data_IF_031307506189
#
_entry.id   IF_031307506189
#
_cell.length_a   1.000
_cell.length_b   1.000
_cell.length_c   1.000
_cell.angle_alpha   90.00
_cell.angle_beta   90.00
_cell.angle_gamma   90.00
#
_symmetry.space_group_name_H-M   'P 1'
#
loop_
_entity.id
_entity.type
_entity.pdbx_description
1 polymer ?
#
# COMPACT_ATOMS: atom_id res chain seq x y z
N UNK A 1 -70.54 -30.03 22.40
CA UNK A 1 -69.93 -29.10 21.29
C UNK A 1 -70.41 -28.49 19.98
N UNK A 2 -71.13 -27.49 19.65
CA UNK A 2 -71.95 -27.14 18.59
C UNK A 2 -71.02 -26.81 17.26
N UNK A 3 -71.27 -26.73 16.12
CA UNK A 3 -70.97 -27.15 14.84
C UNK A 3 -70.39 -25.73 14.29
N UNK A 4 -71.10 -24.22 15.41
CA UNK A 4 -70.52 -23.15 15.22
C UNK A 4 -69.81 -22.93 15.83
N UNK A 5 -68.67 -23.94 16.70
CA UNK A 5 -67.73 -23.12 17.06
C UNK A 5 -66.52 -23.49 16.60
N UNK A 6 -66.74 -24.70 15.15
CA UNK A 6 -65.92 -25.00 14.82
C UNK A 6 -65.32 -24.02 13.45
N UNK A 7 -66.12 -23.52 12.86
CA UNK A 7 -66.23 -22.48 11.99
C UNK A 7 -65.28 -21.39 12.30
N UNK A 8 -65.25 -21.15 13.66
CA UNK A 8 -64.53 -20.09 14.12
C UNK A 8 -62.91 -20.13 14.70
N UNK A 9 -63.01 -21.38 14.97
CA UNK A 9 -61.42 -22.19 15.16
C UNK A 9 -60.56 -22.03 13.82
N UNK A 10 -61.76 -22.35 12.27
CA UNK A 10 -60.61 -22.61 11.02
C UNK A 10 -60.49 -21.29 10.74
N UNK A 11 -61.46 -20.35 10.70
CA UNK A 11 -61.08 -18.88 10.37
C UNK A 11 -59.60 -18.08 11.44
N UNK A 12 -59.61 -18.58 12.66
CA UNK A 12 -58.11 -18.11 13.10
C UNK A 12 -56.76 -18.31 12.78
N UNK A 13 -57.10 -20.02 12.47
CA UNK A 13 -56.15 -21.00 12.11
C UNK A 13 -55.80 -20.44 10.50
N UNK A 14 -56.79 -20.07 9.81
CA UNK A 14 -55.95 -19.97 8.36
C UNK A 14 -55.53 -18.10 7.92
N UNK A 15 -55.70 -17.27 9.12
CA UNK A 15 -55.65 -16.14 9.33
C UNK A 15 -53.81 -15.54 9.89
N UNK A 16 -53.32 -17.14 10.76
CA UNK A 16 -52.02 -17.28 10.96
C UNK A 16 -51.61 -17.59 9.66
N UNK A 17 -51.11 -17.82 8.99
CA UNK A 17 -50.38 -19.06 7.79
C UNK A 17 -49.86 -17.76 6.70
N UNK A 18 -50.57 -17.18 6.53
CA UNK A 18 -50.22 -15.99 5.49
C UNK A 18 -49.32 -15.09 5.66
N UNK A 19 -49.08 -14.77 7.01
CA UNK A 19 -48.05 -13.82 7.96
C UNK A 19 -46.44 -14.44 7.90
N UNK A 20 -46.10 -15.39 7.15
CA UNK A 20 -44.77 -16.21 7.25
C UNK A 20 -43.67 -15.59 6.17
N UNK A 21 -43.97 -15.07 5.02
CA UNK A 21 -43.00 -14.44 3.88
C UNK A 21 -42.99 -13.16 3.80
N UNK A 22 -42.55 -12.36 4.60
CA UNK A 22 -42.11 -10.95 4.77
C UNK A 22 -40.79 -10.93 6.18
N UNK A 23 -40.15 -11.85 6.13
CA UNK A 23 -38.94 -11.33 6.63
C UNK A 23 -38.46 -10.47 5.72
N UNK A 24 -37.96 -8.96 6.42
CA UNK A 24 -36.81 -8.29 5.66
C UNK A 24 -35.83 -9.65 5.11
N UNK A 25 -35.56 -9.44 4.17
CA UNK A 25 -34.02 -10.18 3.49
C UNK A 25 -33.23 -9.04 4.36
N UNK A 26 -32.76 -9.33 5.59
CA UNK A 26 -31.75 -8.76 6.31
C UNK A 26 -30.32 -8.77 5.04
N UNK A 27 -30.55 -8.04 4.34
CA UNK A 27 -29.45 -7.64 3.21
C UNK A 27 -28.29 -7.57 4.59
N UNK A 28 -27.45 -8.75 4.28
CA UNK A 28 -26.14 -8.78 4.87
C UNK A 28 -25.63 -8.07 3.62
N UNK A 29 -24.93 -6.68 3.75
CA UNK A 29 -24.41 -6.12 2.84
C UNK A 29 -23.26 -6.69 3.51
N UNK A 30 -22.85 -7.59 2.19
CA UNK A 30 -21.53 -7.60 2.54
C UNK A 30 -20.45 -6.57 2.13
N UNK A 31 -20.34 -5.92 3.10
CA UNK A 31 -19.41 -4.69 3.67
C UNK A 31 -17.80 -6.10 3.40
N UNK A 32 -17.72 -5.18 2.17
CA UNK A 32 -16.11 -5.76 1.82
C UNK A 32 -15.31 -5.24 3.14
N UNK A 33 -14.29 -6.49 3.87
CA UNK A 33 -13.90 -6.19 4.92
C UNK A 33 -12.58 -5.01 4.48
N UNK A 34 -12.73 -3.76 5.48
CA UNK A 34 -12.25 -2.63 5.24
C UNK A 34 -11.21 -3.22 5.27
N UNK A 35 -10.06 -2.66 4.37
CA UNK A 35 -9.00 -3.23 4.38
C UNK A 35 -7.83 -2.85 5.34
N UNK A 36 -6.97 -3.52 6.22
CA UNK A 36 -6.37 -3.33 7.29
C UNK A 36 -4.86 -2.33 6.59
N UNK A 37 -4.30 -1.08 7.73
CA UNK A 37 -3.25 -0.56 7.72
C UNK A 37 -2.53 -1.02 7.30
N UNK A 38 -2.13 -2.59 7.30
CA UNK A 38 -1.09 -2.90 6.07
C UNK A 38 -1.76 -3.30 4.56
N UNK A 39 -2.45 -3.90 4.50
CA UNK A 39 -3.12 -3.90 3.31
C UNK A 39 -2.66 -2.71 2.26
N UNK A 40 -3.15 -1.24 3.18
CA UNK A 40 -3.62 -0.07 2.15
C UNK A 40 -1.75 -0.13 2.37
N UNK A 41 -1.41 0.05 3.44
CA UNK A 41 0.39 0.37 3.01
C UNK A 41 0.95 -0.57 1.78
N UNK A 42 0.98 -1.73 1.69
CA UNK A 42 1.57 -1.90 0.69
C UNK A 42 1.16 -1.80 -0.99
N UNK A 43 -0.55 -1.54 -0.94
CA UNK A 43 -1.67 -1.15 -2.05
C UNK A 43 -1.24 0.31 -1.99
N UNK A 44 -0.34 1.24 -1.33
CA UNK A 44 -0.22 2.66 -1.75
C UNK A 44 1.37 2.50 -2.39
N UNK A 45 2.38 1.41 -1.47
CA UNK A 45 3.53 1.39 -1.66
C UNK A 45 3.84 1.02 -3.53
N UNK A 46 3.16 0.12 -3.93
CA UNK A 46 2.30 -0.58 -4.98
C UNK A 46 2.27 0.74 -6.28
N UNK A 47 1.30 1.24 -5.70
CA UNK A 47 0.96 2.56 -7.02
C UNK A 47 1.90 3.86 -6.83
N UNK A 48 2.55 4.23 -5.87
CA UNK A 48 3.51 5.02 -5.92
C UNK A 48 5.14 4.86 -6.74
N UNK A 49 5.28 3.67 -6.64
CA UNK A 49 6.46 3.27 -7.72
C UNK A 49 5.70 3.46 -9.01
N UNK A 50 4.74 2.72 -9.28
CA UNK A 50 3.80 2.97 -10.88
C UNK A 50 3.99 4.37 -10.86
N UNK A 51 3.92 5.48 -10.03
CA UNK A 51 3.57 6.50 -10.76
C UNK A 51 4.83 7.06 -10.80
N UNK A 52 5.88 6.90 -10.33
CA UNK A 52 7.45 6.82 -10.37
C UNK A 52 7.60 6.86 -11.44
N UNK A 53 8.00 5.71 -11.79
CA UNK A 53 8.10 5.14 -13.29
C UNK A 53 7.39 6.31 -14.25
N UNK A 54 6.21 6.31 -14.51
CA UNK A 54 5.26 7.65 -15.16
C UNK A 54 5.94 8.97 -15.35
N UNK A 55 6.68 9.25 -14.26
CA UNK A 55 7.64 10.88 -13.99
C UNK A 55 8.65 10.09 -15.01
N UNK A 56 9.31 9.22 -14.99
CA UNK A 56 10.20 8.96 -15.73
C UNK A 56 10.44 8.85 -17.23
N UNK A 57 9.51 8.24 -17.54
CA UNK A 57 8.54 7.72 -18.83
C UNK A 57 8.27 9.65 -19.37
N UNK A 58 7.73 10.14 -18.77
CA UNK A 58 7.64 11.71 -18.97
C UNK A 58 8.83 12.34 -19.30
N UNK A 59 9.70 12.23 -18.45
CA UNK A 59 11.20 12.98 -18.81
C UNK A 59 11.75 12.18 -19.99
N UNK A 60 12.03 10.67 -20.38
CA UNK A 60 12.05 10.34 -21.75
C UNK A 60 11.58 10.73 -22.34
N UNK A 61 10.53 11.22 -22.70
CA UNK A 61 9.05 12.38 -23.54
C UNK A 61 9.55 13.88 -23.45
N UNK A 62 10.27 14.27 -22.55
CA UNK A 62 10.92 15.68 -22.35
C UNK A 62 9.47 16.27 -22.09
N UNK A 63 8.59 15.72 -21.51
CA UNK A 63 7.55 16.58 -20.96
C UNK A 63 7.48 16.63 -19.56
N UNK A 64 7.86 18.16 -19.46
CA UNK A 64 8.16 18.69 -17.85
C UNK A 64 7.19 18.93 -17.01
N UNK A 65 6.00 18.99 -17.65
CA UNK A 65 4.70 19.28 -16.75
C UNK A 65 4.27 17.57 -16.19
N UNK A 66 4.10 17.03 -17.29
CA UNK A 66 3.75 15.70 -17.14
C UNK A 66 4.83 14.99 -15.69
N UNK A 67 5.70 15.15 -15.90
CA UNK A 67 6.80 14.45 -15.34
C UNK A 67 6.46 15.19 -13.62
N UNK A 68 6.54 16.87 -13.75
CA UNK A 68 6.02 17.41 -12.08
C UNK A 68 5.39 17.20 -11.44
N UNK A 69 3.96 16.68 -12.46
CA UNK A 69 2.61 16.23 -12.06
C UNK A 69 2.66 14.92 -11.44
N UNK A 70 3.22 13.51 -12.38
CA UNK A 70 3.33 12.43 -11.82
C UNK A 70 4.34 12.49 -10.43
N UNK A 71 5.53 13.31 -10.41
CA UNK A 71 6.54 13.02 -9.38
C UNK A 71 6.07 13.67 -8.48
N UNK A 72 5.07 14.86 -7.96
CA UNK A 72 3.99 15.19 -7.14
C UNK A 72 3.24 14.27 -6.42
N UNK A 73 2.44 13.76 -7.51
CA UNK A 73 1.69 12.32 -7.61
C UNK A 73 2.17 11.45 -6.28
N UNK A 74 3.30 11.39 -6.52
CA UNK A 74 4.15 9.97 -6.06
C UNK A 74 4.98 10.64 -4.98
N UNK A 75 4.79 11.84 -4.82
CA UNK A 75 5.18 12.30 -3.34
C UNK A 75 3.87 12.47 -2.44
N UNK A 76 2.91 12.41 -3.28
CA UNK A 76 1.43 12.59 -2.02
C UNK A 76 1.04 11.20 -1.44
N UNK A 77 1.52 10.31 -2.80
CA UNK A 77 1.03 8.98 -2.13
C UNK A 77 2.21 8.48 -0.63
N UNK A 78 3.46 9.01 -0.68
CA UNK A 78 4.39 8.61 0.46
C UNK A 78 4.31 9.15 1.73
N UNK A 79 4.00 10.26 1.48
CA UNK A 79 3.68 11.24 3.07
C UNK A 79 2.59 12.03 2.94
N UNK A 80 1.84 11.98 1.84
CA UNK A 80 0.76 12.61 2.44
C UNK A 80 0.56 14.35 2.19
N UNK A 81 -0.77 14.74 2.88
CA UNK A 81 -0.93 16.38 3.10
C UNK A 81 0.43 16.56 4.09
N UNK A 82 1.07 15.81 4.90
CA UNK A 82 2.39 16.68 5.64
C UNK A 82 2.97 16.86 5.40
N UNK A 83 3.32 17.01 3.67
CA UNK A 83 4.63 17.29 2.71
C UNK A 83 4.11 18.98 2.37
N UNK A 84 5.18 19.63 2.79
CA UNK A 84 4.90 20.89 2.07
C UNK A 84 4.68 21.08 0.56
N UNK A 85 5.42 20.06 0.41
CA UNK A 85 5.18 20.04 -1.58
C UNK A 85 3.61 19.42 -1.57
N UNK A 86 2.69 19.09 -0.91
CA UNK A 86 1.74 18.32 -1.49
C UNK A 86 0.88 19.30 -2.31
N UNK A 87 0.49 18.42 -3.36
CA UNK A 87 -0.22 19.09 -4.14
C UNK A 87 -1.71 18.40 -4.91
N UNK A 88 -2.90 18.80 -4.58
CA UNK A 88 -4.67 18.01 -4.41
C UNK A 88 -4.25 18.06 -6.04
N UNK A 89 -3.77 19.21 -7.07
CA UNK A 89 -4.44 19.06 -8.33
C UNK A 89 -3.32 18.09 -9.10
N UNK A 90 -1.90 17.34 -8.33
CA UNK A 90 -1.51 16.33 -8.84
C UNK A 90 -2.38 15.14 -8.93
N UNK A 91 -3.31 14.98 -8.15
CA UNK A 91 -3.85 13.71 -8.14
C UNK A 91 -4.02 13.10 -5.96
N UNK A 92 -5.04 12.94 -5.18
CA UNK A 92 -4.73 12.83 -4.06
C UNK A 92 -3.78 12.00 -3.72
N UNK A 93 -3.62 11.98 -2.67
CA UNK A 93 -2.48 10.28 -2.10
C UNK A 93 -3.57 8.86 -2.63
N UNK A 94 -2.71 8.69 -3.04
CA UNK A 94 -3.08 7.27 -3.43
C UNK A 94 -3.84 6.48 -1.84
N UNK A 95 -4.99 6.16 -2.57
CA UNK A 95 -6.15 5.87 -0.97
C UNK A 95 -6.95 6.89 -0.83
N UNK A 96 -8.47 6.38 -1.14
CA UNK A 96 -9.34 7.57 -0.93
C UNK A 96 -9.48 8.54 0.93
N UNK A 97 -9.37 10.12 -0.27
CA UNK A 97 -10.11 10.85 0.97
C UNK A 97 -9.07 11.00 2.57
N UNK A 98 -8.18 10.27 3.23
CA UNK A 98 -7.59 10.65 4.32
C UNK A 98 -6.51 11.57 4.42
N UNK A 99 -5.86 11.51 2.94
CA UNK A 99 -4.85 12.99 3.08
C UNK A 99 -3.36 12.07 3.74
N UNK A 100 -3.91 10.67 4.26
CA UNK A 100 -2.46 10.26 4.65
C UNK A 100 -1.08 9.58 3.34
N UNK A 101 -0.22 9.66 3.99
CA UNK A 101 1.08 9.15 3.31
C UNK A 101 1.25 7.72 3.72
N UNK A 102 1.91 6.88 3.12
CA UNK A 102 2.26 5.46 3.36
C UNK A 102 3.59 5.76 4.46
N UNK A 103 3.83 6.64 4.83
CA UNK A 103 4.65 6.84 6.24
C UNK A 103 3.60 6.48 7.23
N UNK A 104 2.63 7.36 7.35
CA UNK A 104 1.84 7.37 8.37
C UNK A 104 0.92 5.97 8.76
N UNK A 105 0.84 5.42 7.77
CA UNK A 105 0.19 4.12 7.70
C UNK A 105 1.60 2.92 8.57
N UNK A 106 2.30 3.28 8.09
CA UNK A 106 3.47 2.39 8.59
C UNK A 106 3.97 2.93 10.13
N UNK A 107 3.28 4.17 10.97
CA UNK A 107 3.39 4.59 12.13
C UNK A 107 2.16 4.21 12.71
N UNK A 108 1.37 4.46 12.20
CA UNK A 108 -0.18 3.26 12.76
C UNK A 108 0.12 1.75 13.07
N UNK A 109 1.02 1.50 12.01
CA UNK A 109 1.03 -0.09 12.30
C UNK A 109 2.26 -0.21 13.38
N UNK A 110 3.18 0.61 14.13
CA UNK A 110 3.72 0.83 15.40
C UNK A 110 2.88 0.70 16.67
N UNK A 111 2.02 1.60 16.63
CA UNK A 111 1.55 1.68 17.67
C UNK A 111 -0.70 0.78 17.96
N UNK A 112 -0.41 0.09 17.15
CA UNK A 112 -1.13 -1.18 17.23
C UNK A 112 -1.44 -1.45 18.72
N UNK A 113 -2.92 -1.68 19.58
CA UNK A 113 -3.03 -2.18 20.90
C UNK A 113 -3.63 -3.73 20.03
N UNK A 114 -2.85 -4.80 20.56
CA UNK A 114 -2.19 -5.17 21.04
C UNK A 114 -0.88 -4.64 20.68
N UNK A 115 0.22 -4.02 20.92
CA UNK A 115 1.15 -3.93 20.41
C UNK A 115 1.88 -5.20 19.66
N UNK A 116 2.59 -4.60 18.42
CA UNK A 116 3.19 -5.63 17.98
C UNK A 116 4.24 -6.54 18.25
N UNK A 117 5.08 -7.62 17.76
CA UNK A 117 6.03 -8.01 18.18
C UNK A 117 7.21 -7.15 17.92
N UNK A 118 8.65 -7.32 18.61
CA UNK A 118 9.58 -6.36 18.51
C UNK A 118 10.53 -6.66 16.75
N UNK A 119 10.24 -8.23 16.54
CA UNK A 119 10.63 -8.17 14.94
C UNK A 119 9.61 -7.85 14.19
N UNK A 120 8.32 -7.32 14.61
CA UNK A 120 7.72 -6.54 13.50
C UNK A 120 8.15 -4.88 13.32
N UNK A 121 8.56 -4.68 14.90
CA UNK A 121 8.50 -3.12 14.90
C UNK A 121 10.01 -2.67 14.46
N UNK A 122 10.95 -4.15 14.59
CA UNK A 122 12.20 -3.93 13.67
C UNK A 122 11.90 -3.54 11.86
N UNK A 123 11.31 -5.04 11.60
CA UNK A 123 10.72 -4.85 10.36
C UNK A 123 10.22 -3.38 9.76
N UNK A 124 8.97 -2.86 9.97
CA UNK A 124 8.61 -1.47 9.88
C UNK A 124 9.36 -0.06 10.31
N UNK A 125 10.56 -0.48 10.85
CA UNK A 125 11.35 0.88 10.82
C UNK A 125 12.18 0.84 10.01
N UNK A 126 12.68 -0.64 9.28
CA UNK A 126 13.54 -0.57 8.06
C UNK A 126 12.91 -0.20 6.75
N UNK A 127 11.56 -0.36 6.59
CA UNK A 127 10.77 -0.14 5.89
C UNK A 127 10.52 1.05 5.13
N UNK A 128 10.28 2.09 6.77
CA UNK A 128 10.02 3.65 7.29
C UNK A 128 11.15 4.41 7.10
N UNK A 129 12.53 3.64 7.12
CA UNK A 129 13.98 4.04 6.74
C UNK A 129 13.96 4.11 5.32
N UNK A 130 13.51 3.46 4.27
CA UNK A 130 13.68 3.34 2.96
C UNK A 130 12.64 3.94 2.62
N UNK A 131 11.09 4.13 3.42
CA UNK A 131 10.36 5.24 2.56
C UNK A 131 10.94 6.67 2.40
N UNK A 132 11.54 7.06 3.99
CA UNK A 132 12.15 8.23 3.81
C UNK A 132 13.24 8.78 3.09
N UNK A 133 13.79 7.79 2.83
CA UNK A 133 15.03 8.29 1.26
C UNK A 133 14.02 8.31 0.35
N UNK A 134 13.36 7.42 0.01
CA UNK A 134 12.47 7.98 -1.51
C UNK A 134 11.61 8.99 -1.31
N UNK A 135 11.09 9.90 -0.08
CA UNK A 135 10.69 10.78 0.00
C UNK A 135 12.00 11.81 -0.18
N UNK A 136 13.20 12.08 0.04
CA UNK A 136 14.38 13.02 -0.08
C UNK A 136 14.79 12.83 -1.48
N UNK A 137 14.69 11.89 -2.05
CA UNK A 137 14.72 11.81 -3.70
C UNK A 137 14.02 12.39 -4.71
N UNK A 138 12.69 12.11 -4.37
CA UNK A 138 11.35 12.30 -4.92
C UNK A 138 11.39 13.84 -4.54
N UNK A 139 11.76 14.47 -2.98
CA UNK A 139 11.47 16.32 -3.39
C UNK A 139 12.68 16.73 -4.27
N UNK A 140 14.05 15.93 -4.48
CA UNK A 140 15.23 16.69 -5.17
C UNK A 140 14.67 16.32 -6.11
N UNK A 141 14.32 15.32 -6.29
CA UNK A 141 13.47 15.53 -8.22
C UNK A 141 12.80 16.52 -8.60
N UNK A 142 11.89 16.88 -7.40
CA UNK A 142 10.85 18.18 -7.64
C UNK A 142 11.28 19.40 -7.98
N UNK A 143 12.62 19.44 -7.30
CA UNK A 143 13.17 20.57 -7.33
C UNK A 143 14.07 21.18 -8.42
N UNK A 144 14.79 19.75 -9.04
CA UNK A 144 15.49 20.01 -10.67
C UNK A 144 14.37 20.21 -11.05
N UNK A 145 13.07 19.66 -11.44
CA UNK A 145 11.63 19.72 -12.67
C UNK A 145 11.50 21.51 -12.24
N UNK A 146 11.65 22.32 -11.62
CA UNK A 146 11.15 23.33 -10.91
C UNK A 146 12.23 24.52 -11.24
N UNK A 147 13.69 23.64 -11.36
CA UNK A 147 14.88 24.69 -11.33
C UNK A 147 14.80 25.90 -12.70
N UNK A 148 15.10 26.81 -12.49
CA UNK A 148 16.14 27.25 -13.85
C UNK A 148 17.29 27.50 -13.84
N UNK A 149 17.75 26.74 -14.92
CA UNK A 149 17.74 26.05 -15.69
C UNK A 149 16.91 24.88 -15.23
N UNK A 150 15.70 24.23 -16.19
CA UNK A 150 15.63 22.96 -15.84
C UNK A 150 16.75 21.85 -15.72
N UNK A 151 16.78 20.95 -15.02
CA UNK A 151 18.12 20.00 -14.44
C UNK A 151 17.27 18.51 -15.06
N UNK A 152 16.78 18.03 -16.59
CA UNK A 152 16.40 16.68 -16.51
C UNK A 152 16.76 15.56 -16.27
N UNK A 153 18.02 15.62 -15.92
CA UNK A 153 18.94 14.35 -16.22
C UNK A 153 19.41 14.37 -13.99
N UNK A 154 19.42 15.21 -13.44
CA UNK A 154 19.29 15.57 -12.25
C UNK A 154 18.03 14.79 -11.86
N UNK A 155 16.91 14.87 -12.43
CA UNK A 155 15.72 14.97 -12.41
C UNK A 155 14.92 13.60 -12.13
N UNK A 156 15.77 12.91 -13.42
CA UNK A 156 15.69 11.64 -13.78
C UNK A 156 16.27 10.40 -12.94
N UNK A 157 17.51 11.18 -12.57
CA UNK A 157 18.58 10.80 -11.56
C UNK A 157 17.62 10.04 -10.36
N UNK A 158 17.18 10.67 -9.66
CA UNK A 158 16.74 11.13 -8.37
C UNK A 158 15.41 10.64 -8.67
N UNK A 159 14.78 10.22 -9.12
CA UNK A 159 13.42 9.11 -9.78
C UNK A 159 13.68 8.29 -9.48
N UNK A 160 14.79 7.72 -10.50
CA UNK A 160 15.63 6.10 -10.12
C UNK A 160 15.69 5.91 -9.18
N UNK A 161 16.28 6.54 -8.23
CA UNK A 161 17.09 6.41 -6.73
C UNK A 161 15.80 6.43 -6.12
N UNK A 162 14.09 6.87 -6.34
CA UNK A 162 13.47 7.05 -5.10
C UNK A 162 12.63 5.83 -6.01
N UNK A 163 13.00 5.11 -7.01
CA UNK A 163 11.89 3.81 -7.27
C UNK A 163 12.90 2.79 -6.49
N UNK A 164 14.12 2.45 -6.67
CA UNK A 164 14.65 1.62 -6.11
C UNK A 164 14.58 1.27 -4.38
N UNK A 165 14.96 2.35 -3.75
CA UNK A 165 14.34 2.96 -2.32
C UNK A 165 12.74 2.03 -2.30
N UNK A 166 11.68 2.43 -3.22
CA UNK A 166 10.66 1.80 -2.87
C UNK A 166 10.54 0.08 -3.17
N UNK A 167 10.92 -0.05 -4.13
CA UNK A 167 11.16 -1.36 -4.38
C UNK A 167 12.07 -2.31 -3.15
N UNK A 168 13.05 -1.12 -2.59
CA UNK A 168 13.85 -1.83 -1.54
C UNK A 168 12.42 -1.87 0.02
N UNK A 169 11.79 -1.08 -0.15
CA UNK A 169 10.59 -0.91 1.07
C UNK A 169 9.46 -1.77 0.28
N UNK A 170 9.30 -2.30 -0.54
CA UNK A 170 8.45 -3.38 -1.35
C UNK A 170 8.89 -5.02 -1.00
N UNK A 171 9.78 -5.11 -0.81
CA UNK A 171 10.73 -6.94 -0.68
C UNK A 171 10.84 -6.93 0.46
N UNK A 172 10.40 -5.85 1.33
CA UNK A 172 10.10 -5.98 3.05
C UNK A 172 9.01 -5.88 4.04
N UNK A 173 7.72 -5.99 3.10
CA UNK A 173 6.60 -5.83 3.32
C UNK A 173 6.13 -7.48 4.09
N UNK A 174 6.43 -7.87 2.94
CA UNK A 174 6.37 -10.05 3.81
C UNK A 174 6.95 -10.34 5.12
N UNK A 175 8.13 -9.47 5.54
CA UNK A 175 8.22 -9.37 7.11
C UNK A 175 7.15 -8.83 8.06
N UNK A 176 6.85 -7.83 7.43
CA UNK A 176 6.01 -6.74 8.23
C UNK A 176 4.55 -6.74 8.37
N UNK A 177 4.15 -7.90 7.18
CA UNK A 177 3.16 -8.03 7.35
C UNK A 177 2.25 -9.70 7.14
N UNK A 178 3.50 -10.06 7.62
CA UNK A 178 3.12 -11.20 8.40
C UNK A 178 2.87 -11.06 9.46
N UNK A 179 1.63 -11.55 9.83
CA UNK A 179 0.77 -11.43 11.25
C UNK A 179 0.86 -10.43 12.32
N UNK A 180 0.78 -9.19 12.65
CA UNK A 180 1.23 -8.32 13.77
C UNK A 180 0.40 -9.08 14.69
N UNK A 181 -0.32 -10.39 14.78
CA UNK A 181 -0.89 -11.01 15.57
C UNK A 181 -0.52 -11.83 16.35
N UNK A 182 1.21 -12.29 15.92
CA UNK A 182 1.50 -13.67 16.51
C UNK A 182 1.25 -15.16 15.47
N UNK A 183 0.40 -14.88 14.60
CA UNK A 183 0.18 -16.22 13.70
C UNK A 183 1.68 -16.54 12.78
N UNK A 184 2.50 -16.90 13.30
CA UNK A 184 3.75 -17.60 12.00
C UNK A 184 3.03 -18.30 10.95
N UNK A 185 3.53 -18.21 10.00
CA UNK A 185 2.95 -18.77 8.83
C UNK A 185 3.85 -20.40 9.36
N UNK A 186 2.98 -21.21 9.67
CA UNK A 186 3.37 -22.44 9.68
C UNK A 186 4.23 -22.64 8.13
N UNK A 187 5.97 -22.76 7.96
CA UNK A 187 6.62 -22.94 7.39
C UNK A 187 7.82 -22.54 7.14
N UNK A 188 8.22 -20.96 7.61
CA UNK A 188 9.29 -20.62 7.64
C UNK A 188 9.90 -21.01 8.74
N UNK A 189 10.98 -21.75 7.77
CA UNK A 189 12.22 -22.37 8.49
C UNK A 189 13.10 -21.10 8.10
N UNK A 190 13.74 -21.02 9.56
CA UNK A 190 14.89 -19.61 9.46
C UNK A 190 16.31 -20.25 9.17
N UNK A 191 16.72 -19.95 7.60
CA UNK A 191 17.90 -19.87 6.97
C UNK A 191 18.34 -18.47 6.60
N UNK A 192 18.85 -18.02 8.49
CA UNK A 192 19.47 -17.26 8.84
C UNK A 192 20.62 -17.25 7.91
N UNK A 193 21.04 -16.88 6.74
CA UNK A 193 22.47 -16.32 6.39
C UNK A 193 22.06 -15.10 6.50
N UNK A 194 23.05 -14.56 7.52
CA UNK A 194 23.85 -13.04 7.44
C UNK A 194 24.23 -12.27 6.52
N UNK A 195 23.78 -11.60 6.22
CA UNK A 195 24.50 -11.10 4.64
C UNK A 195 25.31 -9.38 5.62
N UNK A 196 25.94 -9.83 5.89
CA UNK A 196 27.17 -9.15 6.60
C UNK A 196 27.65 -8.84 5.03
N UNK A 197 27.85 -6.94 5.28
CA UNK A 197 29.07 -6.50 3.71
C UNK A 197 28.34 -5.61 3.29
N UNK A 198 28.42 -4.78 2.62
CA UNK A 198 27.88 -3.51 1.58
C UNK A 198 28.52 -3.72 0.27
N UNK A 199 27.71 -2.80 -0.69
CA UNK A 199 28.44 -2.39 -1.94
C UNK A 199 28.38 -3.57 -2.72
N UNK A 200 28.01 -3.25 -4.08
CA UNK A 200 28.22 -3.17 -5.90
C UNK A 200 27.07 -4.43 -6.24
N UNK A 201 26.49 -4.48 -7.29
CA UNK A 201 26.29 -4.73 -8.97
C UNK A 201 25.27 -6.59 -8.73
N UNK A 202 24.33 -5.57 -8.80
CA UNK A 202 23.32 -6.82 -9.55
C UNK A 202 23.62 -7.40 -11.20
N UNK A 203 24.54 -8.36 -11.20
CA UNK A 203 24.50 -9.15 -12.30
C UNK A 203 24.13 -10.81 -12.66
N UNK A 204 22.90 -10.48 -12.85
CA UNK A 204 22.41 -11.24 -12.77
C UNK A 204 23.12 -12.46 -13.95
N UNK A 205 23.22 -13.64 -12.88
CA UNK A 205 23.63 -15.16 -13.94
C UNK A 205 22.68 -16.55 -13.42
N UNK A 206 21.84 -16.19 -13.65
CA UNK A 206 20.53 -17.32 -13.51
C UNK A 206 20.62 -18.33 -15.15
N UNK A 207 22.10 -19.13 -14.64
CA UNK A 207 21.46 -20.29 -16.00
C UNK A 207 23.01 -20.86 -15.69
N UNK A 208 22.90 -21.98 -15.43
CA UNK A 208 24.20 -22.75 -15.12
C UNK A 208 25.06 -23.49 -16.42
N UNK A 209 26.34 -22.50 -16.90
CA UNK A 209 27.50 -22.53 -16.60
C UNK A 209 28.65 -21.64 -16.64
N UNK A 210 29.51 -22.32 -15.70
CA UNK A 210 30.51 -21.44 -14.96
C UNK A 210 31.72 -20.98 -15.59
N UNK A 211 31.65 -21.25 -17.13
CA UNK A 211 32.58 -21.16 -17.76
C UNK A 211 33.01 -19.85 -18.80
N UNK A 212 31.98 -19.18 -18.52
CA UNK A 212 31.97 -17.59 -19.22
C UNK A 212 31.24 -16.61 -18.79
N UNK A 213 32.21 -15.79 -18.03
CA UNK A 213 31.32 -14.65 -17.35
C UNK A 213 32.95 -13.64 -17.86
N UNK A 214 33.68 -12.85 -18.23
CA UNK A 214 34.67 -12.12 -18.22
C UNK A 214 34.92 -11.42 -16.93
#
# INVERSE_FOLDING_TARGET
>A
MNTKQILTLLAVTLFSLTGLTMMPASRVISQEPTPSPAQVAVERLGKAFDVGLTAIDALNASDQAAATTSARQSLNGLVGAASQLYNADAGDPIGEGDQNGIVTYISQLKSLDPAPSPNWVAAAENVEFFLNQAVEHNQAAIAALTADPVDFEKARLELRVTLAFLNAAKGRPNAATASPSGALPEGFSHDTRTIEGGALLLLDCSGGDMASCP
#
